data_IF_852393560515
#
_entry.id   IF_852393560515
#
_cell.length_a   1.000
_cell.length_b   1.000
_cell.length_c   1.000
_cell.angle_alpha   90.00
_cell.angle_beta   90.00
_cell.angle_gamma   90.00
#
_symmetry.space_group_name_H-M   'P 1'
#
loop_
_entity.id
_entity.type
_entity.pdbx_description
1 polymer ?
#
# COMPACT_ATOMS: atom_id res chain seq x y z
N UNK A 1 6.85 24.39 6.52
CA UNK A 1 5.99 24.28 5.15
C UNK A 1 7.49 23.39 4.43
N UNK A 2 7.21 22.08 4.28
CA UNK A 2 8.35 21.09 3.47
C UNK A 2 7.14 20.70 2.04
N UNK A 3 8.19 21.53 1.27
CA UNK A 3 7.14 21.20 -0.03
C UNK A 3 7.86 20.20 -0.82
N UNK A 4 7.31 19.38 -0.96
CA UNK A 4 7.92 17.83 -1.73
C UNK A 4 7.83 18.39 -3.36
N UNK A 5 8.55 18.22 -4.01
CA UNK A 5 8.87 17.92 -5.42
C UNK A 5 8.13 16.91 -6.24
N UNK A 6 7.24 15.97 -5.26
CA UNK A 6 6.80 14.22 -6.10
C UNK A 6 5.85 14.19 -4.96
N UNK A 7 4.96 14.78 -4.74
CA UNK A 7 3.79 14.45 -3.49
C UNK A 7 3.52 13.01 -3.54
N UNK A 8 3.45 11.77 -4.48
CA UNK A 8 3.42 10.42 -4.13
C UNK A 8 4.26 10.28 -2.92
N UNK A 9 5.86 10.52 -3.22
CA UNK A 9 6.80 10.00 -1.97
C UNK A 9 6.68 10.95 -1.13
N UNK A 10 5.93 12.17 -0.67
CA UNK A 10 5.75 12.70 0.47
C UNK A 10 4.34 11.63 1.32
N UNK A 11 3.63 11.63 0.61
CA UNK A 11 2.51 10.49 1.30
C UNK A 11 2.66 9.23 1.67
N UNK A 12 4.21 9.01 1.00
CA UNK A 12 4.19 7.27 1.25
C UNK A 12 4.92 7.47 2.21
N UNK A 13 5.89 8.64 2.40
CA UNK A 13 6.96 8.80 3.63
C UNK A 13 6.25 8.86 4.79
N UNK A 14 4.90 9.58 5.18
CA UNK A 14 4.07 9.91 6.08
C UNK A 14 3.38 8.84 6.73
N UNK A 15 2.89 7.68 5.45
CA UNK A 15 2.41 6.60 6.06
C UNK A 15 3.35 5.60 6.59
N UNK A 16 5.01 5.41 6.27
CA UNK A 16 5.42 4.53 6.99
C UNK A 16 6.04 4.97 8.50
N UNK A 17 6.44 6.49 8.86
CA UNK A 17 6.74 7.52 9.74
C UNK A 17 5.53 7.49 10.54
N UNK A 18 4.18 8.04 9.91
CA UNK A 18 3.18 7.77 11.09
C UNK A 18 2.59 6.35 11.10
N UNK A 19 2.78 5.22 10.58
CA UNK A 19 2.04 4.18 11.05
C UNK A 19 0.84 3.84 10.47
N UNK A 20 0.36 4.69 9.46
CA UNK A 20 -0.78 4.79 8.83
C UNK A 20 -1.08 3.56 7.85
N UNK A 21 -2.30 2.67 8.76
CA UNK A 21 -3.20 1.58 7.86
C UNK A 21 -4.07 1.95 6.78
N UNK A 22 -4.09 3.04 6.00
CA UNK A 22 -5.12 2.99 4.79
C UNK A 22 -4.83 4.64 4.79
N UNK A 23 -5.14 4.79 3.32
CA UNK A 23 -4.84 5.98 2.93
C UNK A 23 -6.00 6.04 1.62
N UNK A 24 -6.89 7.41 2.20
CA UNK A 24 -7.41 8.33 1.91
C UNK A 24 -7.42 8.60 0.25
N UNK A 25 -7.89 8.93 -0.78
CA UNK A 25 -7.15 10.01 -2.33
C UNK A 25 -8.65 9.67 -2.76
N UNK A 26 -8.93 11.13 -3.10
CA UNK A 26 -10.34 11.45 -4.03
C UNK A 26 -9.35 11.35 -5.63
N UNK A 27 -10.67 10.74 -6.36
CA UNK A 27 -10.51 10.71 -7.53
C UNK A 27 -11.45 11.80 -8.14
N UNK A 28 -10.78 12.75 -8.78
CA UNK A 28 -11.27 13.71 -9.46
C UNK A 28 -12.37 12.95 -11.22
N UNK A 29 -13.48 12.81 -10.95
CA UNK A 29 -14.49 12.34 -12.26
C UNK A 29 -14.37 13.87 -12.82
N UNK A 30 -14.42 13.83 -14.40
CA UNK A 30 -14.44 14.59 -15.64
C UNK A 30 -15.67 14.67 -15.84
N UNK A 31 -16.77 15.72 -16.23
CA UNK A 31 -18.15 15.20 -16.11
C UNK A 31 -17.92 14.79 -17.59
N UNK A 32 -17.23 14.55 -18.43
CA UNK A 32 -17.31 13.96 -20.16
C UNK A 32 -16.70 12.33 -20.01
N UNK A 33 -15.92 12.08 -19.06
CA UNK A 33 -15.69 10.51 -18.82
C UNK A 33 -16.35 9.88 -18.05
N UNK A 34 -16.87 9.00 -18.21
CA UNK A 34 -17.53 7.75 -17.50
C UNK A 34 -16.42 6.77 -16.62
N UNK A 35 -15.47 7.01 -16.87
CA UNK A 35 -14.05 6.58 -16.22
C UNK A 35 -13.56 7.59 -15.30
N UNK A 36 -13.13 7.05 -13.89
CA UNK A 36 -12.21 7.56 -13.21
C UNK A 36 -11.10 8.00 -14.26
N UNK A 37 -10.83 9.29 -14.08
CA UNK A 37 -9.11 9.68 -14.39
C UNK A 37 -8.42 9.30 -13.21
N UNK A 38 -7.39 8.66 -13.14
CA UNK A 38 -6.13 8.18 -12.47
C UNK A 38 -4.92 9.17 -12.76
N UNK A 39 -4.33 10.23 -11.86
CA UNK A 39 -3.59 10.80 -12.27
C UNK A 39 -2.00 10.10 -11.95
N UNK A 40 -0.74 10.37 -12.63
CA UNK A 40 0.15 10.52 -12.34
C UNK A 40 0.29 10.00 -10.97
N UNK A 41 0.12 10.45 -9.83
CA UNK A 41 0.21 10.41 -8.32
C UNK A 41 -0.35 8.91 -8.21
N UNK A 42 -1.78 8.89 -8.61
CA UNK A 42 -2.58 7.96 -7.95
C UNK A 42 -2.22 6.92 -8.56
N UNK A 43 -1.29 6.20 -9.88
CA UNK A 43 -0.68 5.39 -10.20
C UNK A 43 0.34 4.90 -9.20
N UNK A 44 0.72 6.25 -8.88
CA UNK A 44 2.20 5.65 -7.80
C UNK A 44 1.78 5.81 -6.69
N UNK A 45 0.32 5.77 -5.90
CA UNK A 45 0.26 5.38 -4.71
C UNK A 45 -0.05 3.65 -4.57
N UNK A 46 -1.09 3.50 -5.95
CA UNK A 46 -1.86 2.10 -5.91
C UNK A 46 -0.82 1.07 -6.09
N UNK A 47 0.42 1.72 -7.09
CA UNK A 47 1.88 0.53 -6.63
C UNK A 47 2.41 0.11 -5.86
N UNK A 48 2.61 1.48 -4.99
CA UNK A 48 4.03 1.91 -4.12
C UNK A 48 3.59 2.00 -2.56
N UNK A 49 2.25 2.20 -2.09
CA UNK A 49 1.93 2.24 -1.35
C UNK A 49 2.35 1.06 -0.07
N UNK A 50 2.99 1.06 0.92
CA UNK A 50 2.74 -0.21 1.40
C UNK A 50 1.07 -0.17 2.67
N UNK A 51 0.40 0.35 2.60
CA UNK A 51 -1.19 0.33 3.15
C UNK A 51 -2.12 0.48 2.15
N UNK A 52 -3.33 -0.08 2.20
CA UNK A 52 -3.99 -0.39 1.04
C UNK A 52 -4.51 1.30 0.95
N UNK A 53 -4.96 1.43 -0.14
CA UNK A 53 -5.27 2.77 -1.05
C UNK A 53 -6.41 2.80 -1.40
N UNK A 54 -7.41 3.50 -0.68
CA UNK A 54 -8.79 3.60 -1.12
C UNK A 54 -8.93 4.60 -1.75
N UNK A 55 -9.43 4.80 -3.13
CA UNK A 55 -9.66 6.02 -3.96
C UNK A 55 -10.96 6.14 -4.06
N UNK A 56 -11.33 7.68 -3.43
CA UNK A 56 -12.80 7.73 -3.39
C UNK A 56 -13.35 8.97 -4.24
N UNK A 57 -14.62 8.45 -5.12
CA UNK A 57 -15.22 9.25 -6.05
C UNK A 57 -15.69 10.35 -5.47
N UNK A 58 -15.73 11.83 -6.18
CA UNK A 58 -16.41 13.19 -5.69
C UNK A 58 -17.85 12.64 -5.90
N UNK A 59 -18.46 11.68 -5.31
CA UNK A 59 -20.20 11.29 -5.75
C UNK A 59 -20.24 10.45 -4.46
N UNK A 60 -21.65 10.79 -4.02
CA UNK A 60 -22.20 10.29 -3.21
C UNK A 60 -22.35 8.35 -3.01
N UNK A 61 -22.33 7.85 -2.05
CA UNK A 61 -22.10 6.26 -2.65
C UNK A 61 -23.56 5.97 -2.54
N UNK A 62 -24.14 5.20 -3.61
CA UNK A 62 -25.41 4.77 -4.10
C UNK A 62 -26.59 4.17 -3.18
N UNK A 63 -27.66 4.33 -2.87
CA UNK A 63 -28.85 4.01 -1.82
C UNK A 63 -28.60 2.31 -2.33
N UNK A 64 -28.39 1.42 -1.26
CA UNK A 64 -28.36 -0.27 -1.49
C UNK A 64 -26.86 -0.35 -2.25
N UNK A 65 -25.52 0.21 -2.94
CA UNK A 65 -24.36 0.09 -3.01
C UNK A 65 -24.24 -1.31 -2.88
N UNK A 66 -23.36 -1.97 -3.55
CA UNK A 66 -22.71 -3.21 -3.33
C UNK A 66 -21.35 -3.15 -3.20
N UNK A 67 -20.20 -4.06 -2.10
CA UNK A 67 -19.15 -4.03 -2.29
C UNK A 67 -18.49 -5.46 -3.06
N UNK A 68 -18.15 -4.82 -4.62
CA UNK A 68 -17.63 -6.08 -4.70
C UNK A 68 -15.84 -6.56 -5.19
N UNK A 69 -15.72 -7.50 -4.39
CA UNK A 69 -14.29 -8.22 -4.49
C UNK A 69 -13.61 -8.89 -5.53
N UNK A 70 -12.85 -8.49 -6.57
CA UNK A 70 -12.10 -8.94 -7.46
C UNK A 70 -11.43 -10.48 -6.95
N UNK A 71 -11.40 -11.19 -6.95
CA UNK A 71 -10.17 -12.56 -6.36
C UNK A 71 -9.69 -13.46 -7.78
N UNK A 72 -8.38 -13.32 -7.82
CA UNK A 72 -7.65 -14.16 -8.95
C UNK A 72 -7.59 -15.34 -8.23
N UNK A 73 -8.75 -16.06 -9.13
CA UNK A 73 -8.38 -17.80 -9.01
C UNK A 73 -7.17 -18.63 -9.83
N UNK A 74 -7.07 -17.48 -11.03
CA UNK A 74 -6.21 -18.62 -12.02
C UNK A 74 -4.75 -19.08 -11.01
N UNK A 75 -4.34 -18.27 -10.03
CA UNK A 75 -2.67 -18.43 -9.53
C UNK A 75 -2.84 -18.89 -8.08
N UNK A 76 -2.29 -20.14 -8.08
CA UNK A 76 -1.91 -20.50 -6.35
C UNK A 76 -0.70 -19.56 -5.62
N UNK A 77 -0.40 -18.83 -6.61
CA UNK A 77 0.87 -18.43 -5.38
C UNK A 77 0.90 -17.62 -4.84
N UNK A 78 0.88 -17.54 -3.18
CA UNK A 78 0.60 -16.94 -1.93
C UNK A 78 0.95 -15.29 -2.70
N UNK A 79 0.43 -14.63 -2.24
CA UNK A 79 0.66 -13.25 -3.02
C UNK A 79 2.14 -12.21 -1.91
N UNK A 80 1.92 -12.99 -0.54
CA UNK A 80 2.76 -12.82 0.33
C UNK A 80 4.27 -12.98 0.28
N UNK A 81 4.37 -14.26 -1.05
CA UNK A 81 5.77 -14.81 -0.90
C UNK A 81 6.90 -13.76 -1.72
N UNK A 82 5.73 -12.92 -2.19
CA UNK A 82 6.26 -11.92 -3.46
C UNK A 82 7.19 -10.46 -3.02
N UNK A 83 7.08 -10.05 -1.70
CA UNK A 83 7.64 -9.16 -0.87
C UNK A 83 8.67 -9.58 -0.41
N UNK A 84 9.24 -10.67 -0.14
CA UNK A 84 10.07 -11.38 0.58
C UNK A 84 11.28 -12.00 -0.58
N UNK A 85 10.80 -11.97 -1.76
CA UNK A 85 11.91 -11.98 -3.14
C UNK A 85 12.77 -11.57 -3.59
N UNK A 86 12.44 -10.45 -3.25
CA UNK A 86 13.18 -8.99 -3.68
C UNK A 86 14.68 -8.71 -3.17
N UNK A 87 14.73 -9.39 -2.17
CA UNK A 87 16.32 -9.14 -1.28
C UNK A 87 17.23 -10.08 -1.55
N UNK A 88 17.26 -10.74 -2.57
CA UNK A 88 18.38 -12.04 -2.25
C UNK A 88 18.77 -12.16 -4.36
N UNK A 89 20.37 -11.17 -4.24
CA UNK A 89 21.82 -11.53 -4.65
C UNK A 89 22.64 -10.65 -4.90
N UNK A 90 23.33 -10.12 -4.46
CA UNK A 90 24.55 -9.93 -5.04
C UNK A 90 25.47 -9.90 -3.59
N UNK A 91 25.92 -11.19 -3.58
CA UNK A 91 27.28 -11.75 -3.04
C UNK A 91 28.75 -11.52 -3.32
N UNK A 92 28.69 -10.24 -3.52
CA UNK A 92 29.99 -9.94 -3.61
C UNK A 92 29.99 -8.31 -3.14
N UNK A 93 30.15 -8.34 -1.98
CA UNK A 93 30.85 -7.31 -0.91
C UNK A 93 30.70 -7.73 1.11
N UNK A 94 32.08 -7.98 1.36
CA UNK A 94 32.10 -7.96 2.64
C UNK A 94 31.97 -6.37 2.99
N UNK A 95 30.73 -6.69 4.24
CA UNK A 95 30.22 -5.46 4.90
C UNK A 95 28.48 -6.11 5.38
N UNK A 96 29.33 -6.16 7.05
CA UNK A 96 28.55 -5.76 7.96
C UNK A 96 27.00 -5.72 7.66
N UNK A 97 25.97 -6.43 7.09
CA UNK A 97 24.77 -5.81 7.15
C UNK A 97 23.83 -6.46 8.32
N UNK A 98 23.51 -5.51 9.29
CA UNK A 98 22.44 -5.90 10.45
C UNK A 98 20.75 -6.45 9.90
N UNK A 99 20.35 -7.09 10.28
CA UNK A 99 18.48 -7.73 9.33
C UNK A 99 17.85 -6.48 9.97
N UNK A 100 16.77 -6.07 9.45
CA UNK A 100 15.70 -5.11 9.92
C UNK A 100 15.10 -6.09 10.89
N UNK A 101 15.34 -5.50 11.94
CA UNK A 101 14.32 -6.47 12.81
C UNK A 101 12.89 -6.14 12.98
N UNK A 102 11.85 -6.67 12.17
CA UNK A 102 10.52 -6.99 12.74
C UNK A 102 10.44 -6.15 13.83
N UNK A 103 9.71 -4.90 14.22
CA UNK A 103 9.40 -4.73 15.42
C UNK A 103 8.02 -5.16 15.68
N UNK A 104 7.18 -6.41 15.13
CA UNK A 104 5.74 -7.02 15.76
C UNK A 104 6.78 -7.94 16.87
N UNK A 105 6.77 -7.53 17.56
CA UNK A 105 7.59 -8.48 19.08
C UNK A 105 5.86 -8.73 19.68
N UNK A 106 4.73 -9.48 19.30
CA UNK A 106 3.56 -10.23 19.81
C UNK A 106 4.17 -11.40 20.51
N UNK A 107 4.92 -11.32 22.08
CA UNK A 107 5.55 -12.15 23.09
C UNK A 107 4.12 -12.95 23.13
N UNK A 108 3.87 -14.12 22.85
CA UNK A 108 2.46 -15.41 23.57
C UNK A 108 3.13 -15.12 24.71
N UNK A 109 2.75 -14.80 25.71
CA UNK A 109 2.62 -14.87 27.31
C UNK A 109 1.47 -15.62 27.58
N UNK A 110 1.05 -16.84 27.70
CA UNK A 110 -0.10 -17.60 28.25
C UNK A 110 0.42 -18.82 28.63
N UNK A 111 0.36 -18.85 30.22
CA UNK A 111 1.06 -19.62 31.07
C UNK A 111 0.10 -21.01 30.70
N UNK A 112 0.66 -21.81 30.92
CA UNK A 112 0.42 -23.08 31.36
C UNK A 112 0.41 -23.07 32.93
N UNK A 113 -1.19 -23.34 33.59
CA UNK A 113 -1.08 -24.01 34.90
C UNK A 113 -3.00 -24.11 35.42
#
# INVERSE_FOLDING_TARGET
MVWHNRPFEAIIQEVISGGHDLVLKMAHQHDRLEAVIFTPTDWHLLRKCPSPVWMVKDQPWPEGGKALVAVNLASEEPYIMRSMKTGQRDDRTGGTSQPYRSSSGWRLSGNAN
#
